data_IF_195330577775
#
_entry.id   IF_195330577775
#
_cell.length_a   1.000
_cell.length_b   1.000
_cell.length_c   1.000
_cell.angle_alpha   90.00
_cell.angle_beta   90.00
_cell.angle_gamma   90.00
#
_symmetry.space_group_name_H-M   'P 1'
#
loop_
_entity.id
_entity.type
_entity.pdbx_description
1 polymer ?
#
# COMPACT_ATOMS: atom_id res chain seq x y z
N UNK A 1 -3.75 -1.41 -7.80
CA UNK A 1 -2.16 -2.29 -7.19
C UNK A 1 -1.25 -2.76 -8.44
N UNK A 2 -1.35 -3.35 -10.01
CA UNK A 2 -0.88 -4.28 -10.87
C UNK A 2 0.30 -4.00 -10.96
N UNK A 3 1.10 -2.83 -11.55
CA UNK A 3 2.20 -2.29 -11.48
C UNK A 3 3.09 -3.04 -10.24
N UNK A 4 2.25 -2.49 -8.91
CA UNK A 4 3.65 -2.45 -7.78
C UNK A 4 3.33 -3.57 -7.20
N UNK A 5 1.98 -4.68 -7.24
CA UNK A 5 2.48 -6.10 -7.03
C UNK A 5 3.48 -7.34 -7.67
N UNK A 6 3.35 -6.24 -9.07
CA UNK A 6 4.50 -7.18 -10.00
C UNK A 6 5.41 -6.72 -10.11
N UNK A 7 5.82 -5.82 -9.60
CA UNK A 7 7.46 -5.15 -9.18
C UNK A 7 7.74 -5.30 -7.98
N UNK A 8 6.96 -5.86 -6.45
CA UNK A 8 6.95 -6.58 -5.59
C UNK A 8 7.84 -7.59 -5.60
N UNK A 9 6.71 -8.52 -6.31
CA UNK A 9 7.09 -9.75 -6.29
C UNK A 9 8.50 -10.46 -6.92
N UNK A 10 9.13 -9.36 -7.88
CA UNK A 10 10.21 -9.37 -8.57
C UNK A 10 11.03 -8.95 -7.52
N UNK A 11 10.92 -8.07 -6.51
CA UNK A 11 11.57 -8.08 -5.44
C UNK A 11 11.85 -8.84 -4.59
N UNK A 12 12.11 -8.32 -3.25
CA UNK A 12 12.31 -9.62 -2.16
C UNK A 12 11.21 -9.38 -1.43
N UNK A 13 9.77 -8.43 -1.81
CA UNK A 13 8.71 -8.96 -0.79
C UNK A 13 7.72 -10.60 -1.18
N UNK A 14 7.92 -11.22 -0.08
CA UNK A 14 7.11 -12.35 -0.18
C UNK A 14 5.77 -12.30 -1.46
N UNK A 15 5.65 -13.31 -2.02
CA UNK A 15 3.81 -12.88 -2.81
C UNK A 15 2.62 -13.11 -1.87
N UNK A 16 2.80 -14.10 -0.54
CA UNK A 16 1.95 -13.77 0.41
C UNK A 16 1.78 -12.58 0.59
N UNK A 17 2.61 -11.66 0.78
CA UNK A 17 2.01 -10.68 1.87
C UNK A 17 1.21 -9.42 0.24
N UNK A 18 2.01 -9.30 -0.40
CA UNK A 18 1.18 -9.03 -1.88
C UNK A 18 -0.54 -9.76 -1.75
N UNK A 19 -0.24 -10.60 -1.77
CA UNK A 19 -1.78 -11.54 -1.63
C UNK A 19 -2.62 -10.68 -0.86
N UNK A 20 -2.18 -10.81 0.38
CA UNK A 20 -2.70 -10.70 1.48
C UNK A 20 -3.17 -9.40 1.82
N UNK A 21 -2.20 -8.25 0.87
CA UNK A 21 -3.14 -6.82 0.86
C UNK A 21 -4.01 -7.03 -0.17
N UNK A 22 -3.97 -7.68 -1.17
CA UNK A 22 -4.52 -7.86 -2.23
C UNK A 22 -5.97 -7.95 -1.73
N UNK A 23 -6.21 -8.95 -1.53
CA UNK A 23 -7.55 -9.66 -0.88
C UNK A 23 -7.94 -8.74 0.68
N UNK A 24 -7.07 -7.74 1.26
CA UNK A 24 -7.62 -7.35 2.02
C UNK A 24 -7.17 -7.79 3.63
N UNK A 25 -6.69 -9.03 3.41
CA UNK A 25 -6.95 -10.07 4.72
C UNK A 25 -5.79 -9.85 5.33
N UNK A 26 -5.05 -10.12 6.53
CA UNK A 26 -4.24 -9.51 7.61
C UNK A 26 -2.67 -10.34 7.06
N UNK A 27 -1.62 -9.92 6.92
CA UNK A 27 -0.16 -9.83 6.67
C UNK A 27 0.20 -10.53 8.09
N UNK A 28 0.99 -11.96 7.59
CA UNK A 28 1.31 -12.73 8.76
C UNK A 28 2.89 -12.19 9.28
N UNK A 29 3.47 -10.99 8.70
CA UNK A 29 4.32 -10.88 9.24
C UNK A 29 3.66 -9.86 10.05
N UNK A 30 4.40 -9.15 11.40
CA UNK A 30 3.37 -8.35 12.40
C UNK A 30 4.30 -6.69 11.84
N UNK A 31 5.41 -6.88 11.72
CA UNK A 31 5.74 -5.31 11.08
C UNK A 31 5.74 -5.21 9.87
N UNK A 32 4.99 -5.84 8.79
CA UNK A 32 4.13 -5.07 7.85
C UNK A 32 2.81 -5.04 7.90
N UNK A 33 2.42 -6.14 8.82
CA UNK A 33 0.43 -5.77 9.33
C UNK A 33 0.79 -4.77 9.83
N UNK A 34 1.31 -4.03 10.99
CA UNK A 34 1.62 -2.79 11.40
C UNK A 34 1.68 -1.29 10.44
N UNK A 35 2.35 -1.67 9.69
CA UNK A 35 2.68 -0.36 8.73
C UNK A 35 1.34 -0.68 7.89
N UNK A 36 0.66 -1.48 7.34
CA UNK A 36 -0.55 -1.32 6.65
C UNK A 36 -1.86 -0.34 7.56
N UNK A 37 -1.52 -1.15 8.49
CA UNK A 37 -2.69 -0.61 9.38
C UNK A 37 -2.39 0.94 9.88
N UNK A 38 -1.03 1.24 9.67
CA UNK A 38 -1.20 2.92 9.54
C UNK A 38 -1.31 3.44 8.45
N UNK A 39 -1.17 2.64 7.34
CA UNK A 39 -1.69 3.66 6.14
C UNK A 39 -2.91 3.70 5.42
N UNK A 40 -3.31 2.69 5.93
CA UNK A 40 -4.67 2.48 5.30
C UNK A 40 -5.63 3.64 6.35
N UNK A 41 -5.73 4.05 7.37
CA UNK A 41 -6.34 5.15 7.68
C UNK A 41 -5.54 6.55 7.45
N UNK A 42 -4.43 6.83 7.11
CA UNK A 42 -4.13 7.60 6.82
C UNK A 42 -4.03 8.19 5.38
N UNK A 43 -4.73 7.21 4.48
CA UNK A 43 -5.24 7.43 3.05
C UNK A 43 -6.66 7.90 2.82
N UNK A 44 -7.28 7.11 4.04
CA UNK A 44 -8.94 7.43 3.98
C UNK A 44 -9.24 8.25 4.53
N UNK A 45 -8.62 8.83 5.83
CA UNK A 45 -8.73 10.25 6.62
C UNK A 45 -8.34 10.99 6.45
N UNK A 46 -7.56 11.15 5.54
CA UNK A 46 -6.90 12.22 4.19
C UNK A 46 -5.63 12.68 5.49
N UNK A 47 -4.80 11.87 5.90
CA UNK A 47 -3.67 12.13 6.96
C UNK A 47 -3.49 12.56 8.24
N UNK A 48 -5.05 12.36 8.87
CA UNK A 48 -5.13 12.15 10.20
C UNK A 48 -6.28 11.13 10.68
N UNK A 49 -4.30 10.06 10.96
CA UNK A 49 -4.33 8.62 12.11
C UNK A 49 -5.08 8.78 13.17
N UNK A 50 -5.86 7.98 14.08
CA UNK A 50 -5.69 8.29 15.31
C UNK A 50 -4.50 8.01 15.94
N UNK A 51 -4.44 8.37 17.50
CA UNK A 51 -3.30 7.82 18.25
C UNK A 51 -2.91 6.80 18.17
N UNK A 52 -4.16 6.23 18.49
CA UNK A 52 -3.66 4.45 18.52
C UNK A 52 -2.94 3.58 17.06
N UNK A 53 -3.22 4.32 16.27
CA UNK A 53 -2.67 3.72 14.80
C UNK A 53 -1.20 4.07 15.15
N UNK A 54 -1.09 5.29 15.37
CA UNK A 54 0.51 6.02 15.29
C UNK A 54 1.66 5.17 16.39
N UNK A 55 0.64 4.69 17.92
CA UNK A 55 1.27 4.00 18.67
C UNK A 55 1.67 2.78 18.49
N UNK A 56 0.98 1.87 17.41
CA UNK A 56 0.64 0.95 17.11
C UNK A 56 1.85 0.54 16.13
N UNK A 57 2.19 1.59 15.01
CA UNK A 57 3.05 1.68 13.63
C UNK A 57 4.40 1.86 14.78
N UNK A 58 5.03 2.87 15.96
CA UNK A 58 5.90 2.86 16.46
C UNK A 58 6.34 1.66 17.67
N UNK A 59 5.26 0.91 17.70
CA UNK A 59 5.27 -0.05 18.95
C UNK A 59 5.86 -1.33 18.29
N UNK A 60 6.01 -1.34 16.42
CA UNK A 60 6.31 -2.51 15.92
C UNK A 60 7.99 -2.09 15.31
N UNK A 61 8.23 -1.40 15.92
CA UNK A 61 9.29 -0.97 15.94
C UNK A 61 10.00 0.12 14.42
N UNK A 62 9.24 0.64 14.01
CA UNK A 62 9.04 1.93 13.24
C UNK A 62 10.10 3.21 13.56
N UNK A 63 10.07 4.37 13.24
CA UNK A 63 10.29 5.34 13.71
C UNK A 63 9.28 6.29 12.97
N UNK A 64 9.58 7.54 13.73
CA UNK A 64 8.69 8.79 13.17
C UNK A 64 9.57 9.60 11.75
N UNK A 65 10.87 8.87 11.53
CA UNK A 65 11.19 9.07 10.15
C UNK A 65 10.60 8.62 9.38
N UNK A 66 9.70 7.80 9.52
CA UNK A 66 9.04 6.26 8.84
C UNK A 66 8.11 6.18 8.56
N UNK A 67 7.77 7.28 9.53
CA UNK A 67 6.16 8.08 9.37
C UNK A 67 6.25 9.29 8.01
N UNK A 68 6.90 10.19 8.46
CA UNK A 68 7.82 11.18 6.86
C UNK A 68 7.77 10.58 5.87
N UNK A 69 8.25 9.17 5.90
CA UNK A 69 8.46 8.77 4.68
C UNK A 69 7.12 7.69 3.76
N UNK A 70 6.27 7.35 5.23
CA UNK A 70 5.00 6.79 4.40
C UNK A 70 4.08 8.11 3.61
N UNK A 71 3.57 9.12 4.49
CA UNK A 71 3.23 10.78 3.79
C UNK A 71 3.90 10.77 2.54
N UNK A 72 5.75 10.51 2.76
CA UNK A 72 5.61 10.92 1.06
C UNK A 72 5.43 10.00 -0.21
N UNK A 73 5.35 8.28 0.45
CA UNK A 73 4.54 7.37 -0.69
C UNK A 73 3.34 8.17 -1.10
N UNK A 74 2.56 8.17 -0.01
CA UNK A 74 1.25 8.41 0.14
C UNK A 74 0.88 9.71 -0.98
N UNK A 75 1.55 10.61 -1.05
CA UNK A 75 1.63 11.86 -1.90
C UNK A 75 1.93 11.56 -3.09
N UNK A 76 3.52 10.91 -3.03
CA UNK A 76 3.52 10.48 -4.80
C UNK A 76 2.68 9.44 -5.27
N UNK A 77 1.81 8.78 -4.80
CA UNK A 77 0.96 7.64 -5.20
C UNK A 77 -0.63 8.39 -5.38
N UNK A 78 -0.39 9.26 -4.75
CA UNK A 78 -1.91 9.72 -5.09
C UNK A 78 -1.58 10.47 -6.38
N UNK A 79 -0.71 11.46 -6.85
CA UNK A 79 -0.16 12.32 -7.71
C UNK A 79 -0.04 11.23 -9.06
N UNK A 80 0.78 9.69 -8.72
CA UNK A 80 0.25 8.90 -9.85
C UNK A 80 -0.94 8.17 -10.10
N UNK A 81 -1.83 7.55 -9.06
CA UNK A 81 -2.99 6.85 -9.29
C UNK A 81 -4.22 8.17 -10.29
N UNK A 82 -4.07 9.66 -9.76
CA UNK A 82 -4.82 10.49 -10.05
C UNK A 82 -4.64 10.75 -11.54
N UNK A 83 -3.64 10.96 -11.76
CA UNK A 83 -3.01 10.74 -13.35
C UNK A 83 -3.63 9.40 -14.30
N UNK A 84 -3.10 8.68 -13.67
CA UNK A 84 -3.80 7.26 -14.28
C UNK A 84 -5.62 7.07 -14.46
N UNK A 85 -6.02 7.75 -13.15
CA UNK A 85 -7.45 7.41 -13.10
C UNK A 85 -7.98 9.00 -14.63
N UNK A 86 -7.73 9.60 -14.37
CA UNK A 86 -8.01 10.76 -15.35
C UNK A 86 -8.00 10.50 -17.03
N UNK A 87 -6.31 10.05 -17.09
CA UNK A 87 -6.10 9.78 -18.42
C UNK A 87 -6.39 8.38 -19.11
N UNK A 88 -6.91 7.21 -18.48
CA UNK A 88 -7.45 5.63 -18.45
C UNK A 88 -5.73 4.74 -19.08
N UNK A 89 -5.02 5.12 -18.21
CA UNK A 89 -3.99 5.14 -18.63
C UNK A 89 -3.90 3.28 -18.37
N UNK A 90 -3.47 2.78 -19.87
CA UNK A 90 -3.54 1.53 -19.99
C UNK A 90 -2.55 0.98 -19.29
N UNK A 91 -2.84 -0.92 -18.96
CA UNK A 91 -1.87 -1.30 -18.27
C UNK A 91 -0.91 -1.90 -19.22
N UNK A 92 0.34 -2.10 -19.00
CA UNK A 92 1.50 -2.96 -19.68
C UNK A 92 1.60 -3.85 -20.17
N UNK A 93 1.15 -4.53 -21.02
CA UNK A 93 1.25 -6.24 -21.40
C UNK A 93 1.98 -7.26 -20.33
N UNK A 94 3.20 -6.59 -20.13
CA UNK A 94 4.04 -7.23 -19.00
C UNK A 94 3.60 -7.17 -17.40
N UNK A 95 2.76 -6.52 -17.25
CA UNK A 95 2.21 -6.82 -15.74
C UNK A 95 0.61 -6.92 -16.14
N UNK A 96 0.08 -7.87 -17.30
CA UNK A 96 -0.65 -8.23 -17.06
C UNK A 96 -1.34 -9.92 -16.35
N UNK A 97 -0.27 -10.70 -15.88
CA UNK A 97 -0.15 -11.70 -14.93
C UNK A 97 -0.38 -11.21 -13.83
N UNK A 98 -0.72 -9.67 -13.32
CA UNK A 98 -1.09 -8.92 -11.55
C UNK A 98 -1.81 -8.23 -12.04
N UNK A 99 -2.56 -8.48 -13.30
CA UNK A 99 -3.98 -7.27 -13.61
C UNK A 99 -4.78 -7.16 -12.17
N UNK A 100 -4.97 -6.53 -11.58
CA UNK A 100 -6.10 -6.33 -10.46
C UNK A 100 -7.69 -6.43 -11.13
N UNK A 101 -8.33 -6.94 -10.62
CA UNK A 101 -9.46 -7.03 -10.71
C UNK A 101 -10.21 -6.50 -9.53
N UNK A 102 -10.76 -5.53 -9.65
CA UNK A 102 -11.28 -4.45 -8.36
C UNK A 102 -12.33 -5.61 -7.87
N UNK A 103 -12.99 -5.91 -6.83
CA UNK A 103 -14.11 -6.32 -5.88
C UNK A 103 -15.50 -5.89 -7.11
N UNK A 104 -15.67 -6.41 -8.33
CA UNK A 104 -17.34 -5.42 -8.52
C UNK A 104 -18.03 -5.16 -7.16
N UNK A 105 -18.75 -4.13 -7.10
CA UNK A 105 -19.51 -3.29 -6.20
C UNK A 105 -20.88 -4.01 -5.91
#
# INVERSE_FOLDING_TARGET
MDVHSAIADRDTVPTEVTDALRAGIPIGDAKLQALNLVVTPMVDARGRPCEDDLATFLAAGHSEAQVLEVILAIAVKTISSYTNHVFDTPLDKVFAGRAWEAASD
#
